data_IF_302758563496
#
_entry.id   IF_302758563496
#
_cell.length_a   1.000
_cell.length_b   1.000
_cell.length_c   1.000
_cell.angle_alpha   90.00
_cell.angle_beta   90.00
_cell.angle_gamma   90.00
#
_symmetry.space_group_name_H-M   'P 1'
#
loop_
_entity.id
_entity.type
_entity.pdbx_description
1 polymer ?
#
# COMPACT_ATOMS: atom_id res chain seq x y z
N UNK A 1 1.79 -17.66 -8.20
CA UNK A 1 2.86 -16.72 -8.13
C UNK A 1 3.46 -16.82 -6.77
N UNK A 2 4.47 -16.51 -5.99
CA UNK A 2 4.96 -16.79 -4.87
C UNK A 2 4.92 -15.42 -4.38
N UNK A 3 4.94 -15.94 -2.51
CA UNK A 3 5.19 -14.52 -2.06
C UNK A 3 6.07 -13.44 -2.10
N UNK A 4 7.12 -14.18 -2.36
CA UNK A 4 8.31 -13.19 -2.81
C UNK A 4 8.57 -12.03 -4.04
N UNK A 5 7.48 -12.00 -4.93
CA UNK A 5 7.05 -11.08 -5.75
C UNK A 5 6.27 -9.76 -4.99
N UNK A 6 5.80 -10.43 -3.91
CA UNK A 6 4.83 -9.33 -3.23
C UNK A 6 5.60 -8.88 -2.31
N UNK A 7 6.46 -9.39 -1.65
CA UNK A 7 7.94 -8.72 -0.93
C UNK A 7 8.59 -7.44 -1.89
N UNK A 8 8.96 -8.11 -2.97
CA UNK A 8 9.44 -6.96 -4.16
C UNK A 8 8.87 -6.04 -4.16
N UNK A 9 7.90 -5.94 -4.60
CA UNK A 9 6.56 -4.90 -4.76
C UNK A 9 6.37 -3.66 -3.47
N UNK A 10 6.50 -4.55 -2.11
CA UNK A 10 6.71 -3.71 -0.96
C UNK A 10 7.82 -3.02 -1.17
N UNK A 11 8.73 -3.40 -1.12
CA UNK A 11 10.29 -2.97 -1.48
C UNK A 11 10.19 -1.85 -2.30
N UNK A 12 9.97 -2.09 -3.45
CA UNK A 12 9.90 -1.28 -5.15
C UNK A 12 9.15 0.03 -4.34
N UNK A 13 7.65 0.12 -3.81
CA UNK A 13 6.68 1.18 -3.14
C UNK A 13 7.22 1.80 -1.91
N UNK A 14 8.21 1.54 -1.34
CA UNK A 14 8.83 2.13 -0.03
C UNK A 14 10.31 3.20 -0.93
N UNK A 15 10.76 2.61 -1.80
CA UNK A 15 12.05 3.04 -2.73
C UNK A 15 11.30 4.23 -3.39
N UNK A 16 10.45 3.95 -4.20
CA UNK A 16 9.11 5.38 -4.74
C UNK A 16 9.08 6.16 -4.27
N UNK A 17 8.93 6.24 -2.89
CA UNK A 17 8.03 6.75 -1.93
C UNK A 17 9.88 7.95 -1.77
N UNK A 18 10.70 7.14 -1.12
CA UNK A 18 11.71 7.29 -0.81
C UNK A 18 12.24 8.70 -2.23
N UNK A 19 12.32 8.11 -2.73
CA UNK A 19 12.46 9.21 -4.49
C UNK A 19 11.59 10.03 -4.48
N UNK A 20 9.94 9.94 -4.42
CA UNK A 20 9.54 11.73 -4.36
C UNK A 20 9.73 12.61 -3.35
N UNK A 21 9.84 11.90 -2.19
CA UNK A 21 10.67 12.72 -0.83
C UNK A 21 11.13 13.60 -1.30
N UNK A 22 12.49 13.02 -1.92
CA UNK A 22 13.78 13.64 -2.37
C UNK A 22 13.57 14.45 -3.34
N UNK A 23 13.25 14.41 -4.30
CA UNK A 23 12.67 15.18 -5.77
C UNK A 23 11.99 16.37 -4.94
N UNK A 24 10.86 16.36 -4.01
CA UNK A 24 9.63 17.04 -3.95
C UNK A 24 10.69 18.05 -2.85
N UNK A 25 12.06 17.72 -1.99
CA UNK A 25 12.50 18.77 -1.04
C UNK A 25 13.72 19.30 -2.09
N UNK A 26 13.83 18.75 -3.12
CA UNK A 26 14.93 19.55 -3.94
C UNK A 26 14.25 20.66 -4.66
N UNK A 27 12.63 20.53 -5.27
CA UNK A 27 11.75 21.27 -5.85
C UNK A 27 11.74 22.63 -4.79
N UNK A 28 11.51 22.30 -3.59
CA UNK A 28 11.48 23.50 -2.62
C UNK A 28 12.71 23.96 -2.06
N UNK A 29 13.93 22.93 -2.64
CA UNK A 29 14.81 23.86 -2.03
C UNK A 29 15.08 24.52 -3.37
N UNK A 30 14.59 24.43 -4.39
CA UNK A 30 14.85 25.55 -5.86
C UNK A 30 13.93 26.89 -5.59
N UNK A 31 13.11 26.41 -5.27
CA UNK A 31 11.66 27.77 -5.01
C UNK A 31 12.38 28.93 -3.64
N UNK A 32 13.21 28.10 -2.88
CA UNK A 32 13.57 29.15 -1.83
C UNK A 32 14.77 29.93 -2.26
N UNK A 33 15.51 29.29 -3.51
CA UNK A 33 16.82 30.29 -3.99
C UNK A 33 16.44 31.05 -4.88
N UNK A 34 15.22 30.61 -6.10
CA UNK A 34 14.73 31.05 -7.56
C UNK A 34 13.60 32.21 -6.96
N UNK A 35 12.59 32.05 -6.21
CA UNK A 35 11.27 32.71 -5.78
C UNK A 35 10.60 31.74 -6.73
N UNK A 36 9.38 32.19 -6.94
CA UNK A 36 7.96 31.73 -6.80
C UNK A 36 7.99 31.62 -8.14
N UNK A 37 7.90 30.39 -8.34
CA UNK A 37 7.39 29.64 -9.69
C UNK A 37 6.31 28.81 -10.37
N UNK A 38 4.72 29.31 -10.41
CA UNK A 38 3.83 28.41 -10.34
C UNK A 38 3.81 26.96 -11.19
N UNK A 39 5.31 26.61 -12.40
CA UNK A 39 5.67 25.16 -12.73
C UNK A 39 6.11 24.48 -12.02
N UNK A 40 7.04 24.96 -10.58
CA UNK A 40 7.16 24.12 -9.59
C UNK A 40 6.32 23.98 -8.69
N UNK A 41 5.38 24.91 -8.36
CA UNK A 41 3.99 24.74 -7.34
C UNK A 41 3.03 23.44 -7.95
N UNK A 42 2.98 23.03 -9.12
CA UNK A 42 2.56 22.70 -10.25
C UNK A 42 2.90 20.94 -9.64
N UNK A 43 4.17 21.10 -9.89
CA UNK A 43 5.25 20.01 -10.22
C UNK A 43 5.24 19.13 -8.49
N UNK A 44 5.58 20.09 -7.82
CA UNK A 44 5.49 19.79 -6.12
C UNK A 44 3.81 18.93 -5.47
N UNK A 45 3.21 19.22 -6.47
CA UNK A 45 1.26 18.74 -5.82
C UNK A 45 1.44 17.83 -6.38
N UNK A 46 1.64 17.75 -8.02
CA UNK A 46 1.60 16.35 -8.45
C UNK A 46 2.40 15.13 -7.58
N UNK A 47 3.48 15.38 -7.31
CA UNK A 47 4.69 14.54 -6.44
C UNK A 47 3.57 14.19 -5.38
N UNK A 48 3.33 14.88 -4.69
CA UNK A 48 2.72 14.98 -3.12
C UNK A 48 1.02 13.91 -3.69
N UNK A 49 0.62 14.39 -4.82
CA UNK A 49 -0.79 13.60 -4.58
C UNK A 49 -0.61 12.24 -5.42
N UNK A 50 0.71 11.87 -6.18
CA UNK A 50 1.00 10.46 -6.72
C UNK A 50 1.10 9.89 -5.36
N UNK A 51 2.24 10.57 -4.38
CA UNK A 51 2.46 9.40 -3.07
C UNK A 51 1.38 9.43 -2.05
N UNK A 52 0.55 10.27 -2.11
CA UNK A 52 -0.59 9.99 -0.94
C UNK A 52 -1.85 9.18 -2.07
N UNK A 53 -2.00 9.45 -3.06
CA UNK A 53 -2.94 8.56 -3.30
C UNK A 53 -2.47 7.32 -4.33
N UNK A 54 -1.72 7.17 -5.43
CA UNK A 54 -0.80 5.95 -5.81
C UNK A 54 -0.06 5.38 -4.94
N UNK A 55 0.99 5.88 -4.77
CA UNK A 55 1.95 5.07 -3.80
C UNK A 55 1.96 4.65 -2.28
N UNK A 56 0.78 5.39 -1.60
CA UNK A 56 0.72 5.15 -0.32
C UNK A 56 -0.51 4.02 -0.11
N UNK A 57 -1.44 4.58 -1.14
CA UNK A 57 -2.86 3.10 -1.09
C UNK A 57 -2.39 2.22 -1.79
N UNK A 58 -0.82 2.04 -2.94
CA UNK A 58 -0.93 1.08 -3.24
C UNK A 58 0.24 0.04 -2.68
N UNK A 59 1.20 0.94 -1.45
CA UNK A 59 1.91 0.43 -0.38
C UNK A 59 0.90 -0.75 0.99
N UNK A 60 -0.04 0.30 1.54
CA UNK A 60 -0.83 -0.20 1.82
C UNK A 60 -1.17 -1.29 1.75
N UNK A 61 -2.07 -1.28 0.57
CA UNK A 61 -2.78 -2.77 0.19
C UNK A 61 -1.65 -3.97 -0.29
N UNK A 62 -0.95 -3.58 -0.65
CA UNK A 62 0.32 -4.53 -0.51
C UNK A 62 0.54 -5.32 0.87
N UNK A 63 1.12 -4.31 1.67
CA UNK A 63 1.21 -4.81 3.38
C UNK A 63 -0.05 -5.82 3.83
N UNK A 64 -0.75 -5.27 3.44
CA UNK A 64 -2.43 -5.80 3.70
C UNK A 64 -2.32 -6.98 3.01
N UNK A 65 -2.23 -7.48 2.03
CA UNK A 65 -2.61 -8.42 1.00
C UNK A 65 -1.33 -9.56 1.76
N UNK A 66 0.45 -8.76 2.02
CA UNK A 66 1.00 -9.73 2.44
C UNK A 66 0.96 -10.30 3.86
N UNK A 67 0.15 -9.71 4.74
CA UNK A 67 0.02 -9.33 6.40
C UNK A 67 -0.91 -11.05 6.13
N UNK A 68 -2.45 -10.78 5.89
CA UNK A 68 -3.01 -11.88 5.03
C UNK A 68 -2.26 -13.19 4.50
N UNK A 69 -2.16 -13.07 4.07
CA UNK A 69 -1.33 -14.25 3.26
C UNK A 69 -0.38 -15.09 4.34
N UNK A 70 0.19 -14.09 5.21
CA UNK A 70 1.09 -14.80 6.42
C UNK A 70 0.12 -15.31 7.61
N UNK A 71 -0.88 -15.13 7.32
CA UNK A 71 -1.73 -15.26 8.75
C UNK A 71 -1.81 -14.44 9.37
N UNK A 72 -0.86 -13.47 9.28
CA UNK A 72 -0.77 -12.24 10.72
C UNK A 72 -2.50 -11.37 10.95
N UNK A 73 -2.90 -11.51 11.99
CA UNK A 73 -4.20 -10.73 12.80
C UNK A 73 -3.77 -9.69 11.39
N UNK A 74 -5.33 -8.68 11.54
CA UNK A 74 -5.35 -7.66 10.66
C UNK A 74 -4.38 -6.70 11.93
N UNK A 75 -5.04 -6.43 13.44
CA UNK A 75 -4.61 -5.92 14.55
C UNK A 75 -2.96 -5.34 14.46
N UNK A 76 -2.70 -6.84 14.29
CA UNK A 76 -0.96 -6.58 14.34
C UNK A 76 -0.35 -5.87 13.18
N UNK A 77 -1.14 -5.66 12.21
CA UNK A 77 -0.13 -5.19 10.77
C UNK A 77 -0.94 -3.47 10.91
N UNK A 78 -2.08 -2.77 11.44
CA UNK A 78 -2.16 -1.99 11.18
C UNK A 78 -3.13 -1.39 12.77
N UNK A 79 -1.90 -1.86 13.81
CA UNK A 79 -2.56 -1.41 15.32
C UNK A 79 -3.25 -0.21 15.33
N UNK A 80 -3.28 1.17 14.54
CA UNK A 80 -3.77 2.46 14.67
C UNK A 80 -4.71 2.50 13.34
N UNK A 81 -5.42 1.68 12.86
CA UNK A 81 -6.28 1.51 12.10
C UNK A 81 -7.64 2.43 12.45
N UNK A 82 -8.16 3.08 11.79
CA UNK A 82 -9.50 3.76 11.97
C UNK A 82 -10.28 2.86 11.89
N UNK A 83 -11.12 2.04 12.36
CA UNK A 83 -12.54 1.57 12.02
C UNK A 83 -13.70 1.97 11.51
N UNK A 84 -14.18 2.15 10.15
CA UNK A 84 -14.10 0.66 9.39
C UNK A 84 -12.71 1.29 8.16
N UNK A 85 -12.48 -0.13 8.43
CA UNK A 85 -11.27 0.01 6.99
C UNK A 85 -12.52 0.70 5.88
N UNK A 86 -11.40 1.50 5.08
CA UNK A 86 -12.35 2.01 3.53
C UNK A 86 -12.03 0.79 3.06
N UNK A 87 -13.68 0.16 2.50
CA UNK A 87 -13.70 -0.85 1.09
C UNK A 87 -12.71 -0.49 0.10
N UNK A 88 -12.14 0.84 -0.80
CA UNK A 88 -11.51 0.56 -1.59
C UNK A 88 -9.50 0.22 -0.98
N UNK A 89 -9.29 0.36 0.00
CA UNK A 89 -8.47 -0.10 0.42
C UNK A 89 -8.25 -1.67 0.59
N UNK A 90 -9.36 -2.37 1.05
CA UNK A 90 -9.72 -3.81 0.87
C UNK A 90 -9.91 -4.46 -0.35
N UNK A 91 -10.59 -3.75 -1.51
CA UNK A 91 -10.82 -4.44 -2.91
C UNK A 91 -9.14 -4.49 -3.29
N UNK A 92 -8.26 -3.57 -3.44
CA UNK A 92 -6.90 -2.84 -3.73
C UNK A 92 -6.32 -4.36 -3.42
N UNK A 93 -6.22 -4.62 -1.97
CA UNK A 93 -5.56 -5.69 -1.42
C UNK A 93 -6.31 -7.26 -1.96
N UNK A 94 -6.83 -7.09 -2.32
CA UNK A 94 -8.07 -8.57 -3.41
C UNK A 94 -7.43 -8.49 -4.63
N UNK A 95 -7.55 -7.66 -5.06
CA UNK A 95 -6.43 -7.53 -6.72
C UNK A 95 -5.41 -7.62 -6.38
N UNK A 96 -4.87 -7.05 -5.49
CA UNK A 96 -2.94 -7.57 -5.03
C UNK A 96 -3.15 -8.82 -4.84
N UNK A 97 -3.53 -9.59 -3.76
CA UNK A 97 -4.01 -11.31 -4.11
C UNK A 97 -3.94 -11.67 -4.73
N UNK A 98 -5.26 -11.73 -5.53
CA UNK A 98 -5.49 -12.27 -6.98
C UNK A 98 -4.33 -12.66 -7.77
N UNK A 99 -3.81 -11.25 -8.02
CA UNK A 99 -2.10 -11.33 -8.79
C UNK A 99 -0.73 -11.97 -8.16
N UNK A 100 -0.93 -12.09 -6.97
CA UNK A 100 0.50 -12.82 -6.09
C UNK A 100 -0.07 -14.25 -5.12
N UNK A 101 -1.38 -14.39 -5.54
CA UNK A 101 -1.95 -15.75 -4.40
C UNK A 101 -2.64 -16.35 -5.12
N UNK A 102 -3.05 -17.72 -4.69
CA UNK A 102 -4.29 -18.51 -4.80
C UNK A 102 -5.64 -17.71 -5.75
N UNK A 103 -6.39 -18.28 -6.68
CA UNK A 103 -7.46 -17.57 -7.19
C UNK A 103 -8.83 -17.69 -6.62
N UNK A 104 -8.81 -18.33 -5.47
CA UNK A 104 -9.88 -18.30 -4.19
C UNK A 104 -10.43 -17.50 -3.34
N UNK A 105 -9.18 -16.59 -3.30
CA UNK A 105 -9.56 -15.31 -2.24
C UNK A 105 -10.76 -14.64 -2.74
N UNK A 106 -11.78 -14.54 -1.67
CA UNK A 106 -12.64 -13.49 -1.79
C UNK A 106 -12.78 -12.31 -0.74
N UNK A 107 -13.81 -11.05 -1.86
CA UNK A 107 -13.55 -10.03 -0.47
C UNK A 107 -14.15 -10.10 0.58
N UNK A 108 -14.65 -11.43 0.96
CA UNK A 108 -15.59 -11.82 2.30
C UNK A 108 -14.73 -12.38 3.42
N UNK A 109 -13.24 -12.71 3.04
CA UNK A 109 -12.33 -13.52 3.48
C UNK A 109 -11.43 -11.99 4.17
N UNK A 110 -11.47 -11.13 3.97
CA UNK A 110 -10.61 -9.90 4.40
C UNK A 110 -11.64 -9.08 5.03
N UNK A 111 -12.79 -9.02 4.81
CA UNK A 111 -13.70 -8.08 5.66
C UNK A 111 -13.85 -9.57 7.30
N UNK A 112 -13.46 -10.72 6.84
CA UNK A 112 -13.95 -11.61 8.31
C UNK A 112 -12.54 -11.59 8.41
N UNK A 113 -11.19 -11.08 8.02
CA UNK A 113 -9.79 -10.88 8.66
C UNK A 113 -9.84 -10.00 9.30
N UNK A 114 -10.07 -8.59 9.26
CA UNK A 114 -10.19 -7.39 9.66
C UNK A 114 -10.96 -7.46 10.87
N UNK A 115 -12.77 -7.92 10.75
CA UNK A 115 -13.42 -7.83 11.90
C UNK A 115 -13.79 -8.96 12.88
N UNK A 116 -12.86 -10.18 12.50
CA UNK A 116 -12.99 -10.99 13.35
C UNK A 116 -11.84 -11.33 13.51
N UNK A 117 -10.56 -11.05 13.30
CA UNK A 117 -9.32 -11.09 13.71
C UNK A 117 -8.56 -12.42 13.38
N UNK A 118 -9.63 -13.61 12.87
CA UNK A 118 -9.63 -14.99 11.87
C UNK A 118 -8.03 -15.13 11.48
N UNK A 119 -7.45 -15.56 12.01
CA UNK A 119 -6.30 -16.25 11.28
C UNK A 119 -6.58 -17.44 10.81
N UNK A 120 -7.12 -16.79 9.10
CA UNK A 120 -7.19 -17.82 8.15
C UNK A 120 -6.34 -19.05 8.17
N UNK A 121 -6.22 -20.59 8.65
CA UNK A 121 -5.58 -21.40 8.21
C UNK A 121 -5.21 -21.41 6.63
N UNK A 122 -4.66 -21.10 5.82
CA UNK A 122 -4.30 -21.85 4.55
C UNK A 122 -4.05 -22.96 4.43
N UNK A 123 -5.44 -23.59 3.94
CA UNK A 123 -5.36 -25.06 3.14
C UNK A 123 -3.92 -24.47 2.45
N UNK A 124 -3.11 -25.75 2.74
CA UNK A 124 -2.22 -26.11 1.76
C UNK A 124 -2.44 -26.95 0.41
N UNK A 125 -2.37 -26.43 -0.30
CA UNK A 125 -2.52 -26.53 -1.40
C UNK A 125 -1.25 -27.44 -2.13
N UNK A 126 -0.85 -28.30 -1.89
CA UNK A 126 0.38 -29.22 -2.30
C UNK A 126 0.63 -28.62 -3.79
#
# INVERSE_FOLDING_TARGET
MSQLYLKVRIKHLAEEAKIIRFERNRLKARQRKLGNDDRRAALMEGLDNHHKTVVRQSARASHLAYAFMRGKSYLSTECSARNPVPDLILQRALKTLKKYHSFGTRIDDLYAWVNKGIVIEQKAVA
#
